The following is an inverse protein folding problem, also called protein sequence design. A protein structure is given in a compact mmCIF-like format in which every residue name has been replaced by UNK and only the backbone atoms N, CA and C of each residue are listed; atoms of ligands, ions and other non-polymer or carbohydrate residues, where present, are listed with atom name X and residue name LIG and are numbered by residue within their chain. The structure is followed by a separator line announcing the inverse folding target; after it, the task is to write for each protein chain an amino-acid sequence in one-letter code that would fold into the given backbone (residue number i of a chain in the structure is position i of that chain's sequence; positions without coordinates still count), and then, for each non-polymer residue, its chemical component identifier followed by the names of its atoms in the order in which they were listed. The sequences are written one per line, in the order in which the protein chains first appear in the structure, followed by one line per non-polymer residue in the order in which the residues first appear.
data_IF_330034711771
#
_entry.id   IF_330034711771
#
_cell.length_a   1.000
_cell.length_b   1.000
_cell.length_c   1.000
_cell.angle_alpha   90.00
_cell.angle_beta   90.00
_cell.angle_gamma   90.00
#
_symmetry.space_group_name_H-M   'P 1'
#
loop_
_entity.id
_entity.type
_entity.pdbx_description
1 polymer ?
#
# COMPACT_ATOMS: atom_id res chain seq x y z
N UNK A 1 -7.00 -4.74 32.82
CA UNK A 1 -6.01 -4.20 31.50
C UNK A 1 -6.75 -4.91 30.00
N UNK A 2 -7.55 -4.21 29.87
CA UNK A 2 -7.50 -4.36 28.15
C UNK A 2 -6.51 -3.94 27.10
N UNK A 3 -6.01 -4.69 26.33
CA UNK A 3 -5.12 -5.01 25.35
C UNK A 3 -5.80 -3.72 24.30
N UNK A 4 -5.16 -2.39 24.45
CA UNK A 4 -6.05 -1.32 23.10
C UNK A 4 -5.08 -1.75 21.95
N UNK A 5 -5.53 -3.05 21.20
CA UNK A 5 -5.56 -3.40 19.43
C UNK A 5 -6.04 -1.92 18.91
N UNK A 6 -5.45 -0.67 18.73
CA UNK A 6 -5.88 0.23 17.83
C UNK A 6 -6.11 -0.46 16.91
N UNK A 7 -5.66 -1.56 16.69
CA UNK A 7 -5.83 -2.16 15.00
C UNK A 7 -7.10 -1.65 14.44
N UNK A 8 -7.34 -0.40 13.46
CA UNK A 8 -7.80 0.06 12.51
C UNK A 8 -8.24 -1.23 11.63
N UNK A 9 -9.20 -2.35 11.75
CA UNK A 9 -9.08 -3.42 11.32
C UNK A 9 -9.71 -2.40 9.78
N UNK A 10 -8.85 -1.70 8.98
CA UNK A 10 -8.99 -1.17 7.58
C UNK A 10 -8.44 -2.66 6.41
N UNK A 11 -10.12 -3.73 6.62
CA UNK A 11 -10.36 -4.48 5.57
C UNK A 11 -11.23 -3.97 4.03
N UNK A 12 -10.60 -3.09 4.22
CA UNK A 12 -10.92 -2.55 2.19
C UNK A 12 -9.75 -2.74 1.46
N UNK A 13 -10.58 -3.44 0.23
CA UNK A 13 -9.91 -3.61 -1.12
C UNK A 13 -9.79 -2.91 -1.75
N UNK A 14 -8.63 -2.23 -1.84
CA UNK A 14 -8.20 -1.69 -2.86
C UNK A 14 -7.86 -2.02 -4.67
N UNK A 15 -8.43 -1.88 -5.71
CA UNK A 15 -7.87 -2.36 -6.95
C UNK A 15 -6.62 -1.69 -7.50
N UNK A 16 -5.49 -2.26 -7.44
CA UNK A 16 -4.46 -1.36 -8.35
C UNK A 16 -4.05 -2.12 -9.43
N UNK A 17 -3.54 -1.57 -10.73
CA UNK A 17 -2.83 -1.82 -11.96
C UNK A 17 -1.59 -2.66 -11.32
N UNK A 18 -1.60 -3.53 -11.98
CA UNK A 18 -0.10 -4.58 -12.18
C UNK A 18 0.30 -4.97 -13.42
N UNK A 19 1.17 -4.32 -14.37
CA UNK A 19 1.02 -5.24 -15.73
C UNK A 19 -0.06 -4.86 -16.36
N UNK A 20 -1.05 -5.78 -17.12
CA UNK A 20 -2.04 -5.42 -17.60
C UNK A 20 -3.33 -6.54 -16.68
N UNK A 21 -3.07 -6.55 -15.16
CA UNK A 21 -3.88 -7.03 -14.72
C UNK A 21 -4.32 -6.28 -13.29
N UNK A 22 -5.60 -6.37 -12.91
CA UNK A 22 -6.13 -5.62 -12.08
C UNK A 22 -5.57 -6.41 -10.52
N UNK A 23 -5.63 -6.55 -9.82
CA UNK A 23 -5.68 -6.95 -8.75
C UNK A 23 -5.71 -6.46 -7.51
N UNK A 24 -6.79 -7.49 -6.17
CA UNK A 24 -6.87 -6.10 -4.87
C UNK A 24 -6.05 -6.56 -4.07
N UNK A 25 -5.70 -5.45 -3.63
CA UNK A 25 -5.23 -5.49 -1.98
C UNK A 25 -5.74 -4.65 -0.66
N UNK A 26 -5.91 -5.62 0.16
CA UNK A 26 -6.42 -5.21 1.79
C UNK A 26 -5.23 -4.05 2.43
N UNK A 27 -6.06 -3.29 2.75
CA UNK A 27 -5.41 -2.53 3.69
C UNK A 27 -4.58 -1.11 3.01
N UNK A 28 -4.71 -0.78 1.37
CA UNK A 28 -3.86 0.31 0.56
C UNK A 28 -3.98 2.05 1.27
N UNK A 29 -5.46 2.17 1.20
CA UNK A 29 -6.24 3.45 1.65
C UNK A 29 -5.81 4.03 2.68
N UNK A 30 -5.52 2.82 4.06
CA UNK A 30 -4.79 3.53 4.84
C UNK A 30 -3.39 3.65 5.04
N UNK A 31 -2.56 2.53 4.10
CA UNK A 31 -1.63 2.73 3.77
C UNK A 31 -0.73 4.17 3.52
N UNK A 32 -1.70 4.64 2.33
CA UNK A 32 -1.10 5.46 1.54
C UNK A 32 -1.79 6.94 2.67
N UNK A 33 -2.94 6.91 3.26
CA UNK A 33 -3.21 7.83 4.39
C UNK A 33 -2.18 8.03 5.22
N UNK A 34 -1.59 6.65 6.11
CA UNK A 34 -0.31 7.04 6.82
C UNK A 34 0.78 7.20 6.15
N UNK A 35 1.07 6.93 4.60
CA UNK A 35 2.39 7.61 4.02
C UNK A 35 2.62 9.04 3.87
N UNK A 36 0.87 9.56 3.36
CA UNK A 36 0.76 10.98 3.21
C UNK A 36 1.16 11.73 4.25
N UNK A 37 0.28 11.27 5.49
CA UNK A 37 0.47 11.91 6.90
C UNK A 37 1.87 12.27 7.53
N UNK A 38 2.54 10.77 7.08
CA UNK A 38 4.27 11.03 7.09
C UNK A 38 4.61 11.69 6.28
N UNK A 39 4.42 12.60 5.53
CA UNK A 39 4.98 13.12 4.01
C UNK A 39 5.83 13.02 3.46
N UNK A 40 5.57 11.25 3.23
CA UNK A 40 6.38 10.53 2.39
C UNK A 40 6.09 10.76 0.80
N UNK A 41 6.84 10.97 -0.02
CA UNK A 41 6.05 11.52 -1.56
C UNK A 41 5.89 9.89 -1.90
N UNK A 42 5.40 9.35 -3.18
CA UNK A 42 5.64 7.98 -4.00
C UNK A 42 7.10 8.12 -4.50
N UNK A 43 7.90 8.63 -4.86
CA UNK A 43 9.42 9.00 -5.31
C UNK A 43 10.27 8.47 -4.02
N UNK A 44 10.24 8.94 -3.02
CA UNK A 44 10.90 8.97 -1.57
C UNK A 44 10.45 7.20 -1.09
N UNK A 45 9.85 6.54 -1.51
CA UNK A 45 9.12 5.28 -0.34
C UNK A 45 10.18 4.09 -1.52
N UNK A 46 10.96 3.66 -0.69
CA UNK A 46 11.79 2.32 -0.24
C UNK A 46 11.17 1.29 -1.21
N UNK A 47 11.53 0.55 -2.31
CA UNK A 47 10.93 -1.01 -2.16
C UNK A 47 10.63 -1.71 -1.14
N UNK A 48 11.69 -2.21 -0.39
CA UNK A 48 11.29 -2.99 0.83
C UNK A 48 10.35 -2.39 1.44
N UNK A 49 10.31 -0.92 1.94
CA UNK A 49 9.20 -0.16 2.50
C UNK A 49 7.83 -0.55 2.02
N UNK A 50 8.14 -0.76 0.54
CA UNK A 50 6.07 -0.92 0.24
C UNK A 50 6.06 -2.44 0.63
N UNK A 51 6.78 -3.15 0.28
CA UNK A 51 6.39 -4.79 0.67
C UNK A 51 6.41 -4.81 1.92
N UNK A 52 7.35 -4.32 2.83
CA UNK A 52 7.06 -4.94 4.55
C UNK A 52 5.89 -4.13 4.45
N UNK A 53 5.32 -3.03 4.34
CA UNK A 53 4.28 -2.65 4.61
C UNK A 53 2.37 -3.31 3.78
N UNK A 54 2.80 -3.98 2.74
CA UNK A 54 1.68 -4.48 2.22
C UNK A 54 1.98 -5.92 2.61
N UNK A 55 3.12 -6.55 2.82
CA UNK A 55 2.86 -8.17 3.10
C UNK A 55 2.12 -8.26 4.62
N UNK A 56 2.18 -7.18 5.47
CA UNK A 56 1.52 -7.40 6.84
C UNK A 56 -0.24 -7.68 6.88
N UNK A 57 -0.77 -7.94 5.35
CA UNK A 57 -2.15 -7.74 5.42
C UNK A 57 -2.21 -8.96 4.04
N UNK A 58 -1.49 -8.87 2.99
CA UNK A 58 -1.51 -8.90 1.44
C UNK A 58 -0.02 -9.95 1.65
N UNK A 59 -0.85 -11.94 0.84
CA UNK A 59 0.44 -12.28 0.19
C UNK A 59 0.64 -11.80 -0.97
N UNK A 60 1.99 -11.84 -0.77
CA UNK A 60 3.18 -11.44 -2.15
C UNK A 60 4.29 -12.67 -2.75
N UNK A 61 3.80 -12.81 -3.49
CA UNK A 61 4.86 -13.63 -4.43
C UNK A 61 6.12 -12.95 -4.54
N UNK A 62 7.22 -13.84 -3.97
CA UNK A 62 8.70 -13.21 -4.35
C UNK A 62 9.04 -13.32 -6.07
N UNK A 63 8.39 -13.92 -6.67
CA UNK A 63 8.67 -13.83 -7.90
C UNK A 63 8.16 -12.68 -8.43
N UNK A 64 7.15 -11.84 -8.04
CA UNK A 64 6.41 -10.69 -8.65
C UNK A 64 6.97 -9.23 -7.70
N UNK A 65 7.92 -9.27 -6.65
CA UNK A 65 8.05 -8.58 -5.80
C UNK A 65 8.07 -6.84 -6.60
N UNK A 66 8.72 -6.95 -7.87
CA UNK A 66 9.14 -5.70 -8.33
C UNK A 66 8.01 -4.94 -8.90
N UNK A 67 6.82 -5.77 -9.20
CA UNK A 67 5.82 -5.58 -10.37
C UNK A 67 5.31 -5.34 -9.17
N UNK A 68 4.74 -5.26 -7.53
CA UNK A 68 4.39 -5.04 -6.62
C UNK A 68 4.73 -3.69 -6.30
N UNK A 69 5.72 -3.50 -6.43
CA UNK A 69 6.71 -2.08 -6.26
C UNK A 69 5.90 -0.92 -7.09
N UNK A 70 6.24 -1.40 -8.12
CA UNK A 70 6.07 -0.51 -9.37
C UNK A 70 4.46 -0.55 -9.30
N UNK A 71 3.31 -1.02 -8.91
CA UNK A 71 2.14 -1.05 -8.83
C UNK A 71 1.55 -0.04 -7.71
N UNK A 72 2.31 -0.27 -6.68
CA UNK A 72 1.81 0.43 -5.24
C UNK A 72 1.88 1.59 -5.62
N UNK A 73 3.59 2.09 -5.63
CA UNK A 73 3.79 3.02 -5.84
C UNK A 73 3.24 4.30 -6.83
N UNK A 74 2.89 3.26 -8.42
CA UNK A 74 1.99 3.86 -9.21
C UNK A 74 0.56 4.34 -8.54
N UNK A 75 0.25 3.00 -7.41
CA UNK A 75 -1.54 4.00 -7.06
C UNK A 75 -1.28 4.68 -5.89
N UNK A 76 -0.10 4.47 -5.12
CA UNK A 76 0.00 6.26 -3.96
C UNK A 76 0.13 7.27 -5.07
N UNK A 77 0.96 7.81 -6.04
CA UNK A 77 1.21 8.54 -6.57
C UNK A 77 -0.20 9.04 -7.24
N UNK A 78 -0.73 8.05 -7.51
CA UNK A 78 -2.56 8.85 -8.39
C UNK A 78 -3.22 9.00 -6.97
N UNK A 79 -3.25 8.25 -5.76
CA UNK A 79 -3.64 8.42 -5.00
C UNK A 79 -3.05 10.05 -4.07
N UNK A 80 -2.45 10.19 -4.14
CA UNK A 80 -1.72 12.02 -3.75
C UNK A 80 -2.04 13.03 -4.91
N UNK A 81 -2.43 12.80 -6.02
CA UNK A 81 -3.31 13.83 -7.18
C UNK A 81 -4.37 13.37 -7.01
N UNK A 82 -5.15 13.07 -6.11
CA UNK A 82 -6.59 12.93 -6.33
C UNK A 82 -6.77 14.23 -4.90
N UNK A 83 -5.94 14.09 -3.66
CA UNK A 83 -5.93 14.70 -2.62
C UNK A 83 -5.41 16.04 -2.59
N UNK A 84 -5.10 16.49 -3.66
CA UNK A 84 -4.66 17.85 -4.30
C UNK A 84 -6.25 18.71 -4.49
#
# INVERSE_FOLDING_TARGET
MEPNCSCKKDSSVTMILMGTQKIGLIGLNSLFEEWGSAGKAPDTLGGEEILTSIKKKNYVSTTSEQEYIKAVRSAYAAYCKRRV
#
